data_IF_371512095715
#
_entry.id   IF_371512095715
#
_cell.length_a   1.000
_cell.length_b   1.000
_cell.length_c   1.000
_cell.angle_alpha   90.00
_cell.angle_beta   90.00
_cell.angle_gamma   90.00
#
_symmetry.space_group_name_H-M   'P 1'
#
loop_
_entity.id
_entity.type
_entity.pdbx_description
1 polymer ?
#
# COMPACT_ATOMS: atom_id res chain seq x y z
N UNK A 1 -1.76 11.88 0.16
CA UNK A 1 -2.38 11.88 -0.06
C UNK A 1 -3.22 9.87 -0.26
N UNK A 2 -2.66 9.44 -0.92
CA UNK A 2 -2.26 7.91 -0.96
C UNK A 2 -2.17 7.62 0.96
N UNK A 3 -1.23 7.78 1.41
CA UNK A 3 -1.40 7.71 2.81
C UNK A 3 -2.70 7.55 3.59
N UNK A 4 -3.15 8.82 3.22
CA UNK A 4 -4.35 9.00 4.29
C UNK A 4 -5.88 8.23 3.19
N UNK A 5 -5.64 8.06 2.40
CA UNK A 5 -6.58 7.09 1.62
C UNK A 5 -6.47 5.65 2.10
N UNK A 6 -5.39 5.47 2.37
CA UNK A 6 -4.84 3.46 3.03
C UNK A 6 -5.37 3.67 4.35
N UNK A 7 -4.85 4.74 5.12
CA UNK A 7 -5.05 4.54 6.57
C UNK A 7 -6.52 4.46 7.00
N UNK A 8 -7.36 5.60 6.30
CA UNK A 8 -8.62 5.46 6.33
C UNK A 8 -9.80 4.02 6.25
N UNK A 9 -8.95 3.53 5.05
CA UNK A 9 -9.75 2.59 4.53
C UNK A 9 -9.15 1.24 5.82
N UNK A 10 -8.67 1.40 5.97
CA UNK A 10 -8.05 0.19 6.97
C UNK A 10 -8.61 0.46 8.46
N UNK A 11 -9.02 1.67 8.80
CA UNK A 11 -10.10 2.14 10.09
C UNK A 11 -11.04 1.76 9.80
N UNK A 12 -11.79 2.35 8.60
CA UNK A 12 -13.27 1.96 7.93
C UNK A 12 -13.57 0.18 8.15
N UNK A 13 -12.58 -0.36 7.57
CA UNK A 13 -12.93 -1.82 7.61
C UNK A 13 -12.28 -2.76 8.98
N UNK A 14 -12.25 -1.88 9.90
CA UNK A 14 -11.81 -2.41 11.39
C UNK A 14 -10.31 -3.18 10.98
N UNK A 15 -9.69 -2.69 9.96
CA UNK A 15 -8.56 -3.49 9.97
C UNK A 15 -7.15 -2.93 11.16
N UNK A 16 -7.19 -1.55 11.23
CA UNK A 16 -6.15 -0.72 11.60
C UNK A 16 -5.38 -1.10 12.82
N UNK A 17 -6.37 -1.90 13.86
CA UNK A 17 -6.48 -2.21 15.29
C UNK A 17 -5.21 -3.63 15.06
N UNK A 18 -5.33 -4.54 14.38
CA UNK A 18 -4.83 -5.79 13.79
C UNK A 18 -3.39 -5.19 13.07
N UNK A 19 -3.06 -4.51 12.91
CA UNK A 19 -1.89 -3.82 11.76
C UNK A 19 -1.06 -2.97 13.34
N UNK A 20 0.27 -3.33 13.07
CA UNK A 20 1.24 -2.13 14.24
C UNK A 20 1.98 -1.23 13.74
N UNK A 21 2.13 -1.37 12.18
CA UNK A 21 2.34 -0.66 11.27
C UNK A 21 2.08 -0.32 10.28
N UNK A 22 1.39 0.56 9.25
CA UNK A 22 0.98 0.85 8.21
C UNK A 22 1.19 2.11 7.16
N UNK A 23 1.65 2.02 6.04
CA UNK A 23 2.05 3.77 5.22
C UNK A 23 2.15 3.17 3.98
N UNK A 24 1.95 4.33 3.60
CA UNK A 24 2.44 4.21 2.02
C UNK A 24 3.55 5.17 1.61
N UNK A 25 3.97 4.79 0.62
CA UNK A 25 5.12 5.42 0.03
C UNK A 25 4.92 5.75 -1.50
N UNK A 26 5.01 6.86 -1.87
CA UNK A 26 5.10 7.44 -3.43
C UNK A 26 6.35 6.87 -4.32
N UNK A 27 6.48 5.84 -4.92
CA UNK A 27 7.80 5.82 -5.40
C UNK A 27 8.26 6.84 -6.65
N UNK A 28 9.60 7.31 -6.53
CA UNK A 28 10.22 7.98 -7.70
C UNK A 28 10.22 7.28 -9.33
N UNK A 29 9.42 6.57 -9.31
CA UNK A 29 8.97 5.77 -10.60
C UNK A 29 7.81 5.84 -11.41
N UNK A 30 7.76 6.19 -13.16
CA UNK A 30 6.95 6.06 -13.55
C UNK A 30 6.87 4.72 -14.28
N UNK A 31 5.22 4.34 -14.18
CA UNK A 31 4.68 3.16 -15.00
C UNK A 31 3.84 3.38 -16.26
N UNK A 32 3.58 2.43 -17.53
CA UNK A 32 2.79 2.68 -17.49
C UNK A 32 1.06 1.69 -17.37
N UNK A 33 0.29 2.57 -17.62
CA UNK A 33 -1.08 2.21 -17.10
C UNK A 33 -1.89 2.45 -18.37
N UNK A 34 -3.28 1.71 -18.41
CA UNK A 34 -4.39 2.40 -19.22
C UNK A 34 -5.45 2.97 -18.55
N UNK A 35 -6.05 3.71 -18.94
CA UNK A 35 -7.03 4.52 -17.94
C UNK A 35 -8.09 4.58 -19.24
N UNK A 36 -9.33 3.87 -20.02
CA UNK A 36 -10.12 3.64 -20.86
C UNK A 36 -9.26 3.15 -21.62
N UNK A 37 -9.50 3.89 -22.69
CA UNK A 37 -8.59 3.85 -23.70
C UNK A 37 -7.67 4.12 -23.97
N UNK A 38 -7.00 4.90 -23.07
CA UNK A 38 -5.50 5.91 -23.34
C UNK A 38 -4.62 5.41 -22.31
N UNK A 39 -3.27 5.16 -22.66
CA UNK A 39 -2.59 4.93 -21.68
C UNK A 39 -1.61 5.96 -20.99
N UNK A 40 -1.85 5.81 -19.81
CA UNK A 40 -0.87 6.58 -19.06
C UNK A 40 0.51 6.55 -18.68
N UNK A 41 1.26 7.04 -18.15
CA UNK A 41 2.41 7.09 -17.74
C UNK A 41 2.59 7.63 -16.38
N UNK A 42 2.41 7.47 -15.08
CA UNK A 42 2.21 7.60 -14.09
C UNK A 42 2.61 6.84 -12.99
N UNK A 43 3.26 7.81 -11.65
CA UNK A 43 4.05 7.05 -10.64
C UNK A 43 3.05 5.60 -9.96
N UNK A 44 4.60 5.15 -9.18
CA UNK A 44 3.80 3.54 -8.57
C UNK A 44 3.72 4.37 -7.16
N UNK A 45 2.98 3.17 -6.31
CA UNK A 45 3.38 3.62 -4.85
C UNK A 45 3.15 2.13 -4.40
N UNK A 46 3.93 2.40 -3.23
CA UNK A 46 4.07 0.85 -2.39
C UNK A 46 3.34 0.94 -1.07
N UNK A 47 2.71 -0.12 -0.87
CA UNK A 47 2.02 0.23 0.31
C UNK A 47 2.93 -1.23 1.35
N UNK A 48 2.68 -0.82 3.16
CA UNK A 48 3.49 -1.51 3.84
C UNK A 48 2.00 -1.57 4.89
N UNK A 49 2.29 -2.91 5.59
CA UNK A 49 1.26 -3.27 6.22
C UNK A 49 2.07 -4.73 7.42
N UNK A 50 2.65 -3.98 8.85
CA UNK A 50 2.99 -5.42 9.52
C UNK A 50 2.72 -5.74 10.70
N UNK A 51 2.59 -6.99 10.79
CA UNK A 51 2.36 -7.41 12.42
C UNK A 51 3.62 -7.58 13.17
N UNK A 52 3.99 -7.34 14.64
CA UNK A 52 4.68 -7.39 15.44
C UNK A 52 4.72 -7.71 16.67
N UNK A 53 5.75 -8.21 17.06
CA UNK A 53 5.37 -8.55 19.08
C UNK A 53 6.68 -7.57 19.88
N UNK A 54 7.71 -8.23 19.03
CA UNK A 54 8.76 -7.21 19.76
C UNK A 54 9.47 -6.06 18.90
N UNK A 55 8.86 -5.38 17.26
CA UNK A 55 10.22 -4.77 17.14
C UNK A 55 11.02 -5.23 16.02
N UNK A 56 11.58 -5.69 16.95
CA UNK A 56 12.81 -6.93 16.21
C UNK A 56 12.80 -7.64 15.10
N UNK A 57 11.39 -7.91 15.41
CA UNK A 57 11.04 -9.12 13.74
C UNK A 57 9.44 -8.83 13.52
N UNK A 58 9.12 -8.59 12.56
CA UNK A 58 8.34 -8.34 11.46
C UNK A 58 7.61 -8.90 10.71
N UNK A 59 6.19 -9.49 10.43
CA UNK A 59 5.44 -10.04 9.06
C UNK A 59 4.76 -9.43 8.65
N UNK A 60 4.32 -9.61 7.39
CA UNK A 60 3.42 -8.30 6.91
C UNK A 60 2.47 -8.81 7.07
N UNK A 61 1.26 -8.08 7.06
CA UNK A 61 -0.22 -8.08 7.33
C UNK A 61 -0.38 -8.97 5.99
N UNK A 62 -1.30 -9.88 6.04
CA UNK A 62 -1.82 -10.66 5.12
C UNK A 62 -3.21 -10.36 4.82
N UNK A 63 -3.34 -9.03 3.87
CA UNK A 63 -4.91 -8.40 3.30
C UNK A 63 -5.76 -10.09 2.54
N UNK A 64 -7.43 -9.99 2.40
CA UNK A 64 -8.16 -10.50 1.47
C UNK A 64 -7.62 -10.16 -0.32
N UNK A 65 -7.63 -10.27 -0.81
CA UNK A 65 -8.01 -10.10 -2.59
C UNK A 65 -8.40 -8.84 -2.39
N UNK A 66 -9.65 -8.66 -1.59
CA UNK A 66 -11.11 -8.08 -1.38
C UNK A 66 -10.09 -6.59 -1.08
N UNK A 67 -9.17 -6.70 0.26
CA UNK A 67 -9.11 -5.54 0.45
C UNK A 67 -7.97 -4.87 -0.68
N UNK A 68 -7.39 -5.89 -0.92
CA UNK A 68 -6.27 -5.24 -1.99
C UNK A 68 -6.80 -4.52 -2.88
N UNK A 69 -7.81 -5.21 -3.87
CA UNK A 69 -8.23 -4.43 -5.10
C UNK A 69 -9.13 -3.26 -4.53
N UNK A 70 -9.82 -3.11 -3.32
CA UNK A 70 -10.43 -2.06 -2.83
C UNK A 70 -9.59 -1.31 -2.59
N UNK A 71 -8.98 -1.17 -1.78
CA UNK A 71 -7.51 -0.28 -1.43
C UNK A 71 -7.03 0.31 -2.80
N UNK A 72 -6.50 -0.72 -3.82
CA UNK A 72 -6.09 -0.14 -5.33
C UNK A 72 -7.04 0.82 -5.79
N UNK A 73 -8.45 0.18 -6.08
CA UNK A 73 -9.12 1.09 -6.65
C UNK A 73 -9.93 2.56 -6.19
N UNK A 74 -9.22 3.05 -4.94
CA UNK A 74 -9.40 3.86 -3.82
C UNK A 74 -8.49 4.41 -4.06
N UNK A 75 -7.33 4.13 -4.07
CA UNK A 75 -6.24 5.02 -4.76
C UNK A 75 -6.04 5.17 -6.21
N UNK A 76 -6.17 4.57 -6.92
CA UNK A 76 -6.54 5.10 -8.42
C UNK A 76 -7.36 5.68 -8.76
N UNK A 77 -8.43 5.47 -8.04
CA UNK A 77 -9.58 6.82 -8.40
C UNK A 77 -9.41 8.03 -7.97
N UNK A 78 -8.92 8.19 -7.48
CA UNK A 78 -8.70 9.47 -6.55
C UNK A 78 -6.90 9.86 -6.20
N UNK A 79 -5.91 9.74 -6.84
CA UNK A 79 -4.86 10.38 -6.70
C UNK A 79 -4.51 10.04 -8.13
N UNK A 80 -4.58 11.26 -9.13
CA UNK A 80 -3.78 10.97 -10.56
C UNK A 80 -2.81 10.62 -10.79
N UNK A 81 -1.76 11.03 -9.86
CA UNK A 81 -0.27 10.80 -10.21
C UNK A 81 0.46 9.09 -10.30
N UNK A 82 -0.98 8.42 -9.33
CA UNK A 82 -0.44 7.20 -9.34
C UNK A 82 -1.48 5.89 -10.35
N UNK A 83 -1.01 5.50 -11.00
CA UNK A 83 -1.38 4.23 -11.74
C UNK A 83 -1.11 3.07 -11.54
N UNK A 84 -0.43 2.87 -10.38
CA UNK A 84 -0.05 1.52 -10.38
C UNK A 84 0.42 1.59 -8.17
N UNK A 85 -0.60 0.11 -7.88
CA UNK A 85 -0.23 0.02 -6.23
C UNK A 85 0.41 -1.39 -5.99
N UNK A 86 1.49 -1.15 -5.35
CA UNK A 86 2.12 -2.49 -5.15
C UNK A 86 1.53 -2.34 -3.56
N UNK A 87 2.10 -3.73 -3.04
CA UNK A 87 2.48 -4.19 -1.53
C UNK A 87 3.27 -5.04 -1.42
N UNK A 88 4.15 -4.15 -0.13
CA UNK A 88 5.98 -4.76 0.39
C UNK A 88 5.05 -5.91 1.47
N UNK A 89 5.42 -7.23 0.74
CA UNK A 89 5.18 -8.27 1.49
C UNK A 89 6.40 -9.33 2.12
N UNK A 90 7.91 -8.07 2.62
CA UNK A 90 8.86 -8.43 2.82
C UNK A 90 8.88 -8.38 4.24
N UNK A 91 9.04 -9.48 5.19
CA UNK A 91 9.31 -9.33 6.55
C UNK A 91 10.45 -8.73 6.97
N UNK A 92 10.12 -9.10 8.57
CA UNK A 92 11.81 -8.29 8.67
C UNK A 92 12.24 -9.27 9.95
N UNK A 93 13.37 -9.89 9.73
CA UNK A 93 14.03 -9.53 8.62
C UNK A 93 13.30 -10.67 7.31
N UNK A 94 14.12 -10.09 6.17
CA UNK A 94 15.60 -9.18 5.73
C UNK A 94 15.25 -7.96 5.83
N UNK A 95 13.80 -7.52 5.29
CA UNK A 95 13.59 -6.20 5.25
C UNK A 95 13.45 -5.60 6.43
N UNK A 96 13.23 -4.05 6.30
CA UNK A 96 12.96 -3.57 7.48
C UNK A 96 11.52 -3.25 7.35
N UNK A 97 11.51 -2.34 8.66
CA UNK A 97 9.64 -1.93 8.63
C UNK A 97 9.20 -0.30 7.72
N UNK A 98 9.96 0.16 7.88
CA UNK A 98 10.18 1.27 6.87
C UNK A 98 11.10 1.04 5.77
N UNK A 99 11.18 2.09 4.25
CA UNK A 99 11.97 1.91 3.44
C UNK A 99 13.31 2.44 3.76
N UNK A 100 13.57 3.52 4.69
CA UNK A 100 15.02 4.20 4.51
C UNK A 100 15.08 4.60 6.13
#
# INVERSE_FOLDING_TARGET
>A
SVDFIYINYLKEKNLYHKIWQAFAILLPIKSVGVMGDERTYSYCCSLRAVTSVDGMTADFFMFSKENLSEISSRIINNVKEVNRVLYDFTSKPPGTIEWE
#
